data_IF_777314754952
#
_entry.id   IF_777314754952
#
_cell.length_a   1.000
_cell.length_b   1.000
_cell.length_c   1.000
_cell.angle_alpha   90.00
_cell.angle_beta   90.00
_cell.angle_gamma   90.00
#
_symmetry.space_group_name_H-M   'P 1'
#
loop_
_entity.id
_entity.type
_entity.pdbx_description
1 polymer ?
#
# COMPACT_ATOMS: atom_id res chain seq x y z
N UNK A 1 52.59 1.25 -37.77
CA UNK A 1 51.74 -0.10 -38.10
C UNK A 1 50.22 -0.37 -38.66
N UNK A 2 50.64 -0.69 -39.70
CA UNK A 2 49.60 -0.59 -40.61
C UNK A 2 48.07 -1.03 -40.34
N UNK A 3 46.89 -0.39 -40.71
CA UNK A 3 45.50 -1.13 -40.95
C UNK A 3 45.65 -2.70 -41.81
N UNK A 4 44.41 -3.20 -41.10
CA UNK A 4 44.11 -4.89 -41.94
C UNK A 4 42.71 -4.70 -42.17
N UNK A 5 42.87 -5.07 -43.29
CA UNK A 5 41.04 -5.47 -43.51
C UNK A 5 41.23 -7.46 -44.27
N UNK A 6 41.12 -7.97 -43.98
CA UNK A 6 41.48 -9.32 -44.31
C UNK A 6 40.08 -10.14 -44.48
N UNK A 7 38.78 -9.50 -43.84
CA UNK A 7 37.73 -10.38 -44.21
C UNK A 7 36.86 -9.67 -45.39
N UNK A 8 36.06 -10.32 -45.92
CA UNK A 8 35.73 -10.08 -47.70
C UNK A 8 34.59 -8.93 -47.35
N UNK A 9 34.39 -8.11 -47.81
CA UNK A 9 34.27 -6.73 -47.79
C UNK A 9 34.36 -6.15 -46.53
N UNK A 10 35.25 -6.00 -46.17
CA UNK A 10 35.61 -5.71 -45.02
C UNK A 10 36.37 -4.23 -44.88
N UNK A 11 36.46 -3.07 -44.29
CA UNK A 11 37.06 -2.21 -44.36
C UNK A 11 37.51 -1.92 -42.34
N UNK A 12 39.10 -1.28 -42.88
CA UNK A 12 40.15 -0.99 -41.76
C UNK A 12 40.66 0.39 -42.25
N UNK A 13 40.69 1.54 -40.87
CA UNK A 13 40.98 2.50 -41.05
C UNK A 13 42.06 3.21 -39.38
N UNK A 14 43.04 3.28 -39.77
CA UNK A 14 43.97 3.74 -38.23
C UNK A 14 45.24 2.54 -38.15
N UNK A 15 46.03 3.18 -37.06
CA UNK A 15 47.26 2.42 -36.98
C UNK A 15 47.25 1.43 -36.15
N UNK A 16 47.18 0.39 -37.10
CA UNK A 16 46.91 -1.17 -36.25
C UNK A 16 45.97 -1.92 -35.89
N UNK A 17 44.34 -0.80 -36.97
CA UNK A 17 43.34 -1.07 -36.79
C UNK A 17 43.32 -2.65 -37.92
N UNK A 18 42.36 -3.89 -37.21
CA UNK A 18 42.24 -4.93 -37.87
C UNK A 18 40.54 -5.37 -37.95
N UNK A 19 39.93 -5.54 -39.22
CA UNK A 19 38.81 -6.14 -39.85
C UNK A 19 38.51 -7.59 -39.94
N UNK A 20 38.87 -8.25 -39.59
CA UNK A 20 39.14 -9.40 -39.86
C UNK A 20 38.24 -10.69 -39.91
N UNK A 21 36.48 -9.90 -39.97
CA UNK A 21 35.45 -10.58 -39.60
C UNK A 21 34.61 -9.83 -41.30
N UNK A 22 34.29 -11.17 -41.93
CA UNK A 22 33.48 -10.89 -43.06
C UNK A 22 32.12 -9.36 -42.90
N UNK A 23 32.48 -8.61 -44.20
CA UNK A 23 31.45 -7.06 -43.36
C UNK A 23 31.21 -6.52 -42.60
N UNK A 24 33.00 -6.53 -41.99
CA UNK A 24 33.14 -5.97 -40.80
C UNK A 24 33.68 -4.47 -40.75
N UNK A 25 33.65 -3.95 -40.10
CA UNK A 25 34.18 -2.01 -39.84
C UNK A 25 35.18 -2.28 -38.93
N UNK A 26 36.60 -1.71 -38.66
CA UNK A 26 37.32 -1.69 -38.04
C UNK A 26 37.76 0.28 -37.97
N UNK A 27 37.28 0.65 -37.13
CA UNK A 27 37.56 2.42 -37.03
C UNK A 27 38.67 2.96 -35.89
N UNK A 28 39.80 3.07 -35.88
CA UNK A 28 40.56 4.03 -34.87
C UNK A 28 41.79 2.93 -34.69
N UNK A 29 42.84 4.01 -34.09
CA UNK A 29 44.30 3.22 -33.47
C UNK A 29 43.71 2.06 -33.01
N UNK A 30 44.57 0.58 -33.30
CA UNK A 30 44.48 -0.52 -32.33
C UNK A 30 42.90 -1.35 -33.02
N UNK A 31 41.78 -0.94 -33.37
CA UNK A 31 40.74 -0.90 -33.45
C UNK A 31 40.03 -2.50 -34.10
N UNK A 32 39.64 -3.27 -33.38
CA UNK A 32 39.45 -4.84 -33.58
C UNK A 32 37.97 -5.04 -34.13
N UNK A 33 37.71 -5.58 -35.41
CA UNK A 33 36.53 -6.47 -35.99
C UNK A 33 36.52 -7.60 -36.47
N UNK A 34 36.65 -8.11 -35.07
CA UNK A 34 36.81 -9.81 -35.39
C UNK A 34 35.68 -10.77 -35.82
N UNK A 35 34.31 -9.92 -36.22
CA UNK A 35 33.51 -11.00 -36.07
C UNK A 35 32.49 -10.28 -37.23
N UNK A 36 32.12 -11.08 -37.92
CA UNK A 36 31.10 -10.97 -39.35
C UNK A 36 30.39 -10.08 -38.81
N UNK A 37 30.36 -9.19 -39.70
CA UNK A 37 29.50 -8.15 -39.59
C UNK A 37 29.22 -6.99 -38.60
N UNK A 38 30.86 -7.51 -37.55
CA UNK A 38 30.92 -6.56 -36.60
C UNK A 38 31.84 -5.24 -37.10
N UNK A 39 31.34 -4.34 -35.86
CA UNK A 39 31.52 -2.81 -36.17
C UNK A 39 32.38 -2.37 -34.48
N UNK A 40 33.65 -1.86 -35.08
CA UNK A 40 34.68 -1.41 -33.67
C UNK A 40 34.86 0.03 -34.31
N UNK A 41 34.21 0.71 -33.75
CA UNK A 41 34.66 2.29 -33.79
C UNK A 41 34.73 3.07 -32.72
N UNK A 42 36.23 3.33 -32.68
CA UNK A 42 37.38 3.62 -31.41
C UNK A 42 38.56 3.10 -31.23
N UNK A 43 39.37 3.92 -30.29
CA UNK A 43 40.65 3.39 -30.13
C UNK A 43 40.43 2.20 -29.47
N UNK A 44 41.38 0.84 -29.79
CA UNK A 44 41.47 -0.17 -29.15
C UNK A 44 39.61 -0.38 -28.62
N UNK A 45 38.64 -0.44 -29.75
CA UNK A 45 37.25 -0.84 -29.35
C UNK A 45 37.34 -2.47 -30.02
N UNK A 46 36.74 -3.15 -29.72
CA UNK A 46 36.99 -4.71 -30.02
C UNK A 46 35.27 -5.06 -30.19
N UNK A 47 35.05 -5.50 -31.45
CA UNK A 47 33.63 -6.22 -31.72
C UNK A 47 34.04 -7.94 -32.31
N UNK A 48 34.12 -8.50 -31.25
CA UNK A 48 34.72 -9.86 -31.62
C UNK A 48 34.03 -11.16 -31.66
N UNK A 49 32.45 -11.05 -31.68
CA UNK A 49 31.14 -11.59 -31.59
C UNK A 49 30.66 -11.36 -33.33
N UNK A 50 29.78 -12.34 -34.15
CA UNK A 50 29.03 -11.84 -35.04
C UNK A 50 28.12 -10.89 -35.05
N UNK A 51 28.25 -9.57 -35.63
CA UNK A 51 26.69 -8.65 -35.52
C UNK A 51 27.14 -7.90 -34.37
N UNK A 52 28.30 -7.85 -33.49
CA UNK A 52 29.23 -7.21 -32.50
C UNK A 52 29.52 -5.84 -32.67
N UNK A 53 28.55 -5.02 -32.01
CA UNK A 53 28.81 -3.05 -32.33
C UNK A 53 29.28 -2.95 -31.02
N UNK A 54 30.80 -2.37 -30.88
CA UNK A 54 31.74 -1.90 -30.06
C UNK A 54 31.99 -0.32 -30.81
N UNK A 55 31.47 0.93 -29.86
CA UNK A 55 32.02 2.00 -29.82
C UNK A 55 32.10 2.92 -29.05
N UNK A 56 33.30 3.64 -29.33
CA UNK A 56 33.94 3.74 -27.70
C UNK A 56 35.28 3.67 -27.45
N UNK A 57 36.27 4.33 -26.92
CA UNK A 57 37.77 4.03 -26.81
C UNK A 57 37.42 2.82 -25.96
N UNK A 58 38.61 1.41 -26.24
CA UNK A 58 38.25 0.08 -25.57
C UNK A 58 37.00 -0.53 -25.26
N UNK A 59 35.95 -0.23 -26.04
CA UNK A 59 34.68 -0.72 -25.80
C UNK A 59 34.52 -2.29 -25.76
N UNK A 60 34.19 -3.19 -25.60
CA UNK A 60 34.35 -4.58 -26.07
C UNK A 60 33.15 -5.32 -26.22
N UNK A 61 32.64 -5.84 -27.53
CA UNK A 61 31.32 -6.13 -27.62
C UNK A 61 31.73 -7.81 -28.22
N UNK A 62 30.86 -8.70 -27.37
CA UNK A 62 30.47 -9.85 -28.48
C UNK A 62 29.37 -10.02 -29.22
N UNK A 63 28.97 -11.56 -29.33
CA UNK A 63 28.09 -11.74 -30.34
C UNK A 63 26.81 -11.63 -30.33
N UNK A 64 26.07 -10.64 -31.41
CA UNK A 64 24.55 -10.29 -31.21
C UNK A 64 24.39 -8.93 -29.63
N UNK A 65 25.66 -8.45 -29.50
CA UNK A 65 25.90 -7.25 -28.53
C UNK A 65 25.88 -5.83 -29.06
N UNK A 66 25.07 -5.12 -28.61
CA UNK A 66 25.59 -3.57 -28.64
C UNK A 66 26.26 -2.62 -27.51
N UNK A 67 27.95 -2.90 -27.68
CA UNK A 67 28.17 -1.69 -26.79
C UNK A 67 28.40 -0.72 -26.93
N UNK A 68 28.28 0.14 -26.27
CA UNK A 68 28.64 1.85 -26.53
C UNK A 68 29.17 2.87 -25.47
N UNK A 69 30.03 2.85 -25.33
CA UNK A 69 30.64 4.15 -24.44
C UNK A 69 32.10 3.65 -24.63
N UNK A 70 32.96 4.60 -23.92
CA UNK A 70 34.12 4.70 -23.57
C UNK A 70 34.49 3.61 -22.38
N UNK A 71 35.62 2.19 -22.65
CA UNK A 71 35.66 1.36 -21.27
C UNK A 71 33.98 0.56 -21.44
N UNK A 72 33.22 0.75 -21.71
CA UNK A 72 32.02 -0.14 -22.01
C UNK A 72 32.37 -1.91 -22.60
N UNK A 73 31.64 -2.86 -21.58
CA UNK A 73 31.94 -4.66 -21.88
C UNK A 73 30.95 -4.93 -21.41
N UNK A 74 30.48 -5.69 -22.64
CA UNK A 74 29.41 -6.91 -21.68
C UNK A 74 30.10 -7.89 -21.89
N UNK A 75 31.35 -7.97 -21.42
CA UNK A 75 32.64 -9.25 -20.70
C UNK A 75 32.07 -10.23 -21.17
N UNK A 76 31.99 -10.20 -22.75
CA UNK A 76 31.84 -11.29 -23.48
C UNK A 76 30.94 -12.38 -23.23
N UNK A 77 29.35 -11.68 -22.82
CA UNK A 77 28.31 -11.80 -22.96
C UNK A 77 27.39 -11.63 -24.11
N UNK A 78 26.89 -12.37 -24.90
CA UNK A 78 25.91 -12.52 -25.90
C UNK A 78 24.71 -11.67 -25.76
N UNK A 79 24.15 -11.29 -26.49
CA UNK A 79 22.84 -10.46 -27.13
C UNK A 79 22.35 -9.30 -25.80
N UNK A 80 23.82 -8.60 -24.80
CA UNK A 80 23.65 -7.68 -24.33
C UNK A 80 23.61 -6.51 -24.65
N UNK A 81 22.98 -5.08 -24.27
CA UNK A 81 23.40 -3.61 -24.65
C UNK A 81 23.91 -3.09 -23.09
N UNK A 82 24.62 -2.55 -23.96
CA UNK A 82 25.71 -1.86 -23.01
C UNK A 82 25.87 -0.18 -23.56
N UNK A 83 25.19 0.60 -23.02
CA UNK A 83 25.39 1.63 -23.36
C UNK A 83 25.86 2.41 -22.15
N UNK A 84 27.15 3.47 -22.38
CA UNK A 84 27.91 4.17 -21.65
C UNK A 84 28.95 3.99 -21.06
N UNK A 85 29.97 5.43 -20.62
CA UNK A 85 30.94 5.16 -20.19
C UNK A 85 31.26 4.29 -18.55
N UNK A 86 32.25 2.94 -19.09
CA UNK A 86 32.04 2.38 -17.98
C UNK A 86 31.28 1.18 -17.58
N UNK A 87 29.95 0.94 -18.24
CA UNK A 87 28.23 0.32 -18.47
C UNK A 87 29.37 -1.37 -18.21
N UNK A 88 28.56 -2.02 -17.50
CA UNK A 88 29.16 -3.24 -17.85
C UNK A 88 27.92 -4.35 -17.50
N UNK A 89 27.80 -5.43 -18.41
CA UNK A 89 27.10 -6.64 -18.03
C UNK A 89 27.40 -8.19 -17.21
N UNK A 90 27.04 -8.73 -16.51
CA UNK A 90 27.36 -10.37 -16.45
C UNK A 90 26.75 -11.25 -16.83
N UNK A 91 25.61 -11.69 -17.97
CA UNK A 91 24.73 -12.56 -17.93
C UNK A 91 24.09 -12.29 -19.18
N UNK A 92 23.93 -13.22 -20.12
CA UNK A 92 23.89 -13.46 -21.35
C UNK A 92 22.04 -12.27 -21.53
N UNK A 93 22.03 -11.05 -22.97
CA UNK A 93 20.85 -10.39 -23.12
C UNK A 93 20.53 -9.94 -21.58
N UNK A 94 21.77 -9.34 -20.89
CA UNK A 94 21.20 -8.34 -19.75
C UNK A 94 21.30 -7.36 -20.43
N UNK A 95 20.72 -6.02 -19.80
CA UNK A 95 21.00 -4.48 -20.63
C UNK A 95 21.46 -3.70 -19.35
N UNK A 96 22.38 -2.86 -19.36
CA UNK A 96 23.24 -1.92 -18.65
C UNK A 96 23.59 -0.44 -19.38
N UNK A 97 22.49 0.38 -19.33
CA UNK A 97 21.96 2.03 -19.41
C UNK A 97 22.17 2.90 -18.87
N UNK A 98 23.83 3.69 -18.77
CA UNK A 98 24.01 4.87 -18.06
C UNK A 98 25.47 4.68 -18.13
N UNK A 99 26.26 5.84 -17.49
CA UNK A 99 27.44 5.88 -16.82
C UNK A 99 27.78 5.11 -15.63
N UNK A 100 28.44 3.52 -16.03
CA UNK A 100 28.71 3.30 -14.75
C UNK A 100 27.85 2.26 -14.21
N UNK A 101 26.27 2.06 -15.38
CA UNK A 101 25.49 1.11 -15.15
C UNK A 101 25.90 -0.23 -15.13
N UNK A 102 25.89 -1.04 -14.18
CA UNK A 102 26.28 -2.31 -13.61
C UNK A 102 24.80 -3.61 -13.66
N UNK A 103 24.33 -4.52 -14.99
CA UNK A 103 23.90 -5.53 -14.48
C UNK A 103 24.18 -7.02 -14.26
N UNK A 104 24.04 -7.48 -13.62
CA UNK A 104 24.91 -8.40 -13.08
C UNK A 104 24.40 -9.92 -12.58
N UNK A 105 22.67 -9.66 -12.33
CA UNK A 105 22.17 -10.61 -12.35
C UNK A 105 21.28 -11.34 -13.51
N UNK A 106 20.88 -12.53 -13.72
CA UNK A 106 20.48 -13.28 -15.10
C UNK A 106 19.35 -12.63 -15.48
N UNK A 107 19.03 -12.23 -16.45
CA UNK A 107 17.87 -11.35 -17.01
C UNK A 107 17.87 -10.04 -16.73
N UNK A 108 18.88 -9.23 -15.89
CA UNK A 108 18.97 -8.37 -15.03
C UNK A 108 18.82 -6.93 -16.05
N UNK A 109 18.52 -5.92 -15.76
CA UNK A 109 17.99 -4.60 -16.14
C UNK A 109 18.43 -3.62 -15.40
N UNK A 110 19.67 -2.63 -15.80
CA UNK A 110 20.48 -1.19 -14.94
C UNK A 110 20.09 -0.43 -15.91
N UNK A 111 19.65 0.66 -15.71
CA UNK A 111 19.01 1.69 -16.31
C UNK A 111 19.45 3.50 -15.52
N UNK A 112 19.95 3.95 -15.64
CA UNK A 112 20.71 5.33 -15.01
C UNK A 112 22.06 5.02 -14.33
N UNK A 113 22.73 6.50 -14.61
CA UNK A 113 24.07 6.11 -14.10
C UNK A 113 24.22 5.70 -12.70
N UNK A 114 25.47 4.76 -12.72
CA UNK A 114 25.70 3.81 -11.13
C UNK A 114 24.36 3.06 -11.10
N UNK A 115 23.68 2.97 -11.86
CA UNK A 115 22.42 1.89 -11.72
C UNK A 115 22.94 0.38 -11.08
N UNK A 116 22.71 0.12 -10.46
CA UNK A 116 23.27 -1.80 -10.37
C UNK A 116 22.18 -2.75 -10.00
N UNK A 117 21.58 -3.86 -11.09
CA UNK A 117 20.82 -4.65 -10.64
C UNK A 117 21.60 -6.04 -10.79
N UNK A 118 21.74 -6.31 -8.95
CA UNK A 118 22.58 -7.53 -8.93
C UNK A 118 21.76 -8.69 -8.65
N UNK A 119 20.71 -8.79 -8.83
CA UNK A 119 20.03 -10.27 -8.71
C UNK A 119 19.21 -10.80 -9.64
N UNK A 120 18.63 -11.84 -9.77
CA UNK A 120 18.65 -12.92 -11.12
C UNK A 120 17.19 -11.84 -10.85
N UNK A 121 16.56 -11.62 -12.47
CA UNK A 121 15.31 -10.77 -13.32
C UNK A 121 15.25 -9.21 -11.86
N UNK A 122 15.97 -9.15 -11.80
CA UNK A 122 16.76 -7.61 -11.11
C UNK A 122 16.07 -6.26 -11.98
N UNK A 123 15.70 -5.59 -12.31
CA UNK A 123 15.04 -4.03 -12.66
C UNK A 123 15.68 -2.68 -11.91
N UNK A 124 16.36 -1.84 -12.51
CA UNK A 124 17.05 -0.67 -11.57
C UNK A 124 17.35 0.43 -12.25
N UNK A 125 16.20 1.30 -11.85
CA UNK A 125 15.34 2.34 -13.30
C UNK A 125 15.76 3.53 -12.32
N UNK A 126 16.52 4.24 -12.78
CA UNK A 126 17.59 5.80 -12.13
C UNK A 126 18.59 5.45 -11.25
N UNK A 127 19.33 7.18 -11.56
CA UNK A 127 20.87 7.22 -11.15
C UNK A 127 21.18 6.50 -9.72
N UNK A 128 21.48 5.35 -9.64
CA UNK A 128 21.86 5.25 -8.05
C UNK A 128 20.80 4.35 -7.65
N UNK A 129 20.03 4.02 -8.44
CA UNK A 129 18.70 2.89 -8.21
C UNK A 129 19.57 1.44 -8.52
N UNK A 130 19.47 0.64 -7.00
CA UNK A 130 20.34 -0.81 -6.73
C UNK A 130 19.25 -1.59 -6.38
N UNK A 131 19.19 -2.77 -6.92
CA UNK A 131 18.68 -3.85 -6.21
C UNK A 131 19.57 -5.25 -5.66
N UNK A 132 19.78 -5.29 -5.06
CA UNK A 132 21.11 -6.08 -3.87
C UNK A 132 21.06 -7.41 -4.55
N UNK A 133 22.30 -8.15 -4.18
CA UNK A 133 22.03 -9.56 -4.83
C UNK A 133 21.24 -10.29 -3.81
N UNK A 134 20.70 -11.45 -4.30
CA UNK A 134 19.48 -11.98 -3.52
C UNK A 134 18.10 -11.94 -3.16
N UNK A 135 17.89 -10.42 -3.53
CA UNK A 135 16.62 -9.58 -4.03
C UNK A 135 15.92 -9.87 -5.33
N UNK A 136 15.56 -11.73 -5.41
CA UNK A 136 15.36 -11.66 -7.14
C UNK A 136 14.01 -11.25 -7.48
N UNK A 137 13.90 -10.60 -8.60
CA UNK A 137 12.91 -10.30 -9.39
C UNK A 137 12.14 -8.91 -8.69
N UNK A 138 13.39 -8.34 -8.32
CA UNK A 138 13.07 -7.06 -7.75
C UNK A 138 13.25 -6.37 -8.47
N UNK A 139 12.09 -5.44 -8.09
CA UNK A 139 12.53 -3.80 -8.95
C UNK A 139 13.04 -2.81 -8.19
N UNK A 140 13.21 -1.89 -8.54
CA UNK A 140 14.36 -0.49 -7.79
C UNK A 140 13.97 0.95 -8.87
N UNK A 141 13.12 1.66 -8.58
CA UNK A 141 12.40 2.53 -9.24
C UNK A 141 13.09 4.13 -8.78
N UNK A 142 13.21 5.12 -9.37
CA UNK A 142 14.02 6.38 -8.86
C UNK A 142 15.55 6.43 -8.65
N UNK A 143 15.67 7.64 -8.06
CA UNK A 143 17.23 7.94 -7.89
C UNK A 143 17.43 7.46 -6.64
N UNK A 144 18.46 6.77 -6.37
CA UNK A 144 19.06 6.42 -5.07
C UNK A 144 17.94 4.91 -4.24
N UNK A 145 17.13 4.76 -4.91
CA UNK A 145 16.20 3.68 -4.59
C UNK A 145 16.76 2.51 -4.64
N UNK A 146 16.42 1.40 -3.02
CA UNK A 146 17.01 0.15 -3.40
C UNK A 146 16.14 -0.67 -2.54
N UNK A 147 15.85 -1.77 -3.42
CA UNK A 147 15.17 -2.96 -3.24
C UNK A 147 16.02 -4.18 -2.56
N UNK A 148 15.33 -4.74 -1.49
CA UNK A 148 16.39 -5.44 -0.27
C UNK A 148 15.69 -6.93 -0.46
N UNK A 149 14.75 -6.80 -0.64
CA UNK A 149 13.42 -8.06 -0.64
C UNK A 149 13.17 -8.86 -2.13
N UNK A 150 13.03 -9.96 -2.03
CA UNK A 150 12.75 -10.68 -3.53
C UNK A 150 11.24 -10.55 -3.57
N UNK A 151 10.43 -10.13 -4.80
CA UNK A 151 9.37 -10.17 -5.59
C UNK A 151 8.90 -9.07 -5.21
N UNK A 152 9.12 -7.53 -5.11
CA UNK A 152 9.16 -6.07 -4.71
C UNK A 152 9.32 -5.28 -5.21
N UNK A 153 8.66 -4.30 -5.39
CA UNK A 153 8.98 -2.88 -6.22
C UNK A 153 9.53 -1.52 -5.09
N UNK A 154 10.28 -1.34 -5.10
CA UNK A 154 10.89 -0.29 -4.02
C UNK A 154 10.87 0.83 -4.99
N UNK A 155 10.22 2.16 -4.54
CA UNK A 155 10.27 3.50 -5.04
C UNK A 155 11.33 4.18 -4.07
N UNK A 156 12.31 3.73 -3.39
CA UNK A 156 12.89 5.00 -2.28
C UNK A 156 13.85 3.94 -1.59
N UNK A 157 14.15 4.85 -0.55
CA UNK A 157 15.18 3.79 0.35
C UNK A 157 14.98 4.02 1.40
N UNK A 158 14.98 3.46 2.55
CA UNK A 158 14.73 3.73 4.01
C UNK A 158 15.33 5.34 4.25
N UNK A 159 14.53 6.35 4.78
CA UNK A 159 14.25 7.28 5.27
C UNK A 159 13.94 8.21 4.17
N UNK A 160 13.98 7.78 2.36
CA UNK A 160 14.02 8.49 1.57
C UNK A 160 12.55 7.80 0.72
N UNK A 161 11.61 7.34 1.61
CA UNK A 161 10.64 7.36 0.71
C UNK A 161 9.44 8.18 -0.22
N UNK A 162 9.00 7.86 -1.30
CA UNK A 162 7.92 8.80 -2.29
C UNK A 162 6.87 8.17 -2.16
N UNK A 163 6.02 9.62 -2.23
CA UNK A 163 4.64 9.38 -2.27
C UNK A 163 4.00 8.79 -3.72
N UNK A 164 3.50 7.50 -3.41
CA UNK A 164 2.67 6.98 -4.99
C UNK A 164 1.15 7.86 -5.04
N UNK A 165 1.44 8.89 -6.29
CA UNK A 165 0.08 9.77 -6.67
C UNK A 165 -0.36 9.48 -7.71
N UNK A 166 -1.66 9.85 -7.93
CA UNK A 166 -2.73 9.36 -9.30
C UNK A 166 -3.15 7.91 -9.64
N UNK A 167 -2.96 7.35 -8.43
CA UNK A 167 -3.68 6.22 -8.27
C UNK A 167 -4.88 5.83 -8.23
N UNK A 168 -6.11 5.52 -9.18
CA UNK A 168 -7.36 5.18 -9.33
C UNK A 168 -7.31 4.35 -8.04
N UNK A 169 -9.32 4.30 -7.83
CA UNK A 169 -9.56 3.54 -6.56
C UNK A 169 -9.59 1.91 -7.12
N UNK A 170 -8.95 1.32 -6.36
CA UNK A 170 -8.48 -0.25 -6.58
C UNK A 170 -10.25 -1.02 -6.56
N UNK A 171 -10.29 -1.61 -7.77
CA UNK A 171 -11.34 -2.63 -7.53
C UNK A 171 -11.05 -4.50 -7.48
N UNK A 172 -9.82 -4.82 -7.44
CA UNK A 172 -9.16 -6.02 -7.39
C UNK A 172 -8.99 -5.68 -5.79
N UNK A 173 -8.88 -7.06 -5.47
CA UNK A 173 -8.19 -7.71 -4.07
C UNK A 173 -7.09 -7.35 -3.90
N UNK A 174 -5.94 -7.13 -4.98
CA UNK A 174 -4.33 -7.06 -5.33
C UNK A 174 -3.97 -5.54 -5.93
N UNK A 175 -5.38 -4.54 -5.94
CA UNK A 175 -4.87 -3.38 -6.48
C UNK A 175 -4.95 -2.41 -5.07
N UNK A 176 -4.13 -1.49 -5.46
CA UNK A 176 -3.47 -0.45 -4.48
C UNK A 176 -5.18 0.04 -3.69
N UNK A 177 -5.37 0.22 -2.41
CA UNK A 177 -5.87 0.99 -1.88
C UNK A 177 -5.67 2.32 -2.07
N UNK A 178 -6.31 3.33 -2.24
CA UNK A 178 -6.07 4.79 -2.59
C UNK A 178 -6.49 5.28 -0.82
N UNK A 179 -5.99 6.13 -0.72
CA UNK A 179 -6.55 7.45 0.77
C UNK A 179 -7.61 7.85 0.57
N UNK A 180 -8.44 7.63 -0.53
CA UNK A 180 -10.08 8.31 -0.42
C UNK A 180 -10.79 7.02 0.05
N UNK A 181 -10.51 5.69 -0.44
CA UNK A 181 -11.28 4.85 -0.26
C UNK A 181 -10.85 4.39 1.53
N UNK A 182 -9.35 4.65 1.82
CA UNK A 182 -9.53 4.50 3.47
C UNK A 182 -10.47 5.33 4.21
N UNK A 183 -10.70 7.06 3.82
CA UNK A 183 -10.88 7.91 4.03
C UNK A 183 -12.89 7.48 4.43
N UNK A 184 -13.32 6.77 3.17
CA UNK A 184 -14.61 6.64 3.65
C UNK A 184 -14.75 5.38 4.82
N UNK A 185 -14.07 4.48 4.16
CA UNK A 185 -14.07 3.27 5.67
C UNK A 185 -14.15 3.96 6.94
N UNK A 186 -13.13 4.81 7.25
CA UNK A 186 -13.02 5.72 8.51
C UNK A 186 -14.51 6.88 8.72
N UNK A 187 -15.06 7.07 7.70
CA UNK A 187 -16.56 7.91 7.85
C UNK A 187 -17.45 7.26 8.23
N UNK A 188 -17.88 5.75 7.93
CA UNK A 188 -17.98 5.03 8.06
C UNK A 188 -18.22 4.38 9.00
N UNK A 189 -17.26 3.76 9.98
CA UNK A 189 -16.73 3.57 11.10
C UNK A 189 -17.13 5.04 12.05
N UNK A 190 -17.15 6.15 12.01
CA UNK A 190 -17.20 7.11 12.48
C UNK A 190 -18.83 7.49 12.79
N UNK A 191 -19.47 7.09 11.75
CA UNK A 191 -21.35 7.14 11.65
C UNK A 191 -21.68 6.38 12.49
N UNK A 192 -21.20 5.07 12.51
CA UNK A 192 -21.59 3.95 13.10
C UNK A 192 -21.19 3.56 14.77
N UNK A 193 -20.32 4.83 15.17
CA UNK A 193 -20.22 5.12 16.39
C UNK A 193 -20.96 5.80 17.27
N UNK A 194 -21.28 6.98 16.32
CA UNK A 194 -22.23 8.08 16.62
C UNK A 194 -23.72 7.01 16.60
N UNK A 195 -23.96 6.25 15.87
CA UNK A 195 -25.14 5.81 15.69
C UNK A 195 -25.25 4.91 17.39
N UNK A 196 -24.44 4.03 17.69
CA UNK A 196 -24.35 3.43 19.07
C UNK A 196 -24.24 4.40 19.93
N UNK A 197 -23.71 5.42 20.33
CA UNK A 197 -23.89 6.72 21.12
C UNK A 197 -24.84 7.02 21.27
N UNK A 198 -25.59 7.28 20.55
CA UNK A 198 -27.30 7.79 20.67
C UNK A 198 -28.11 7.03 20.96
N UNK A 199 -28.19 5.58 20.78
CA UNK A 199 -28.63 4.47 20.79
C UNK A 199 -28.60 3.99 22.78
N UNK A 200 -27.47 4.28 22.86
CA UNK A 200 -26.88 3.87 24.30
C UNK A 200 -27.59 4.81 25.17
N UNK A 201 -27.47 6.48 24.71
CA UNK A 201 -28.11 7.10 25.47
C UNK A 201 -29.44 7.02 25.70
N UNK A 202 -30.16 6.70 24.64
CA UNK A 202 -31.76 6.32 24.37
C UNK A 202 -32.29 5.18 25.21
N UNK A 203 -31.14 4.08 25.83
CA UNK A 203 -31.64 2.97 26.65
C UNK A 203 -30.83 3.68 27.95
N UNK A 204 -29.82 3.86 28.10
CA UNK A 204 -29.69 4.67 29.58
C UNK A 204 -30.54 5.61 30.04
N UNK A 205 -31.58 6.23 28.84
CA UNK A 205 -32.56 7.29 29.48
C UNK A 205 -33.73 6.58 29.77
N UNK A 206 -34.62 5.59 29.27
CA UNK A 206 -35.39 4.60 28.93
C UNK A 206 -35.14 4.30 30.43
N UNK A 207 -34.20 3.50 30.77
CA UNK A 207 -33.81 2.50 32.53
C UNK A 207 -34.05 3.55 33.35
N UNK A 208 -33.39 4.53 32.97
CA UNK A 208 -33.63 5.95 34.56
C UNK A 208 -34.76 6.35 34.54
N UNK A 209 -35.87 6.41 33.63
CA UNK A 209 -37.14 6.82 33.12
C UNK A 209 -37.91 5.51 33.89
N UNK A 210 -37.69 4.33 33.40
CA UNK A 210 -38.33 3.52 34.35
C UNK A 210 -38.42 3.48 35.67
N UNK A 211 -37.21 3.58 36.25
CA UNK A 211 -36.78 3.84 37.53
C UNK A 211 -37.19 4.95 38.05
N UNK A 212 -37.87 6.22 37.34
CA UNK A 212 -38.25 7.29 37.97
C UNK A 212 -39.61 7.21 38.11
N UNK A 213 -40.51 6.53 37.34
CA UNK A 213 -41.83 5.84 37.30
C UNK A 213 -42.02 4.99 38.49
N UNK A 214 -40.91 3.94 38.88
CA UNK A 214 -41.24 3.06 40.27
C UNK A 214 -41.16 3.59 41.26
N UNK A 215 -40.20 4.86 41.65
CA UNK A 215 -40.12 5.63 42.63
C UNK A 215 -41.48 6.34 42.67
N UNK A 216 -42.32 7.25 41.77
CA UNK A 216 -43.62 7.86 41.55
C UNK A 216 -44.53 6.56 42.39
N UNK A 217 -44.43 5.42 41.12
CA UNK A 217 -45.79 4.31 41.67
C UNK A 217 -45.45 4.28 43.35
N UNK A 218 -44.52 4.04 43.65
CA UNK A 218 -44.09 3.82 45.32
C UNK A 218 -44.58 4.59 46.18
N UNK A 219 -44.59 6.20 45.65
CA UNK A 219 -45.09 7.29 46.91
C UNK A 219 -46.42 7.24 47.06
N UNK A 220 -47.23 6.59 46.23
CA UNK A 220 -49.01 6.40 45.96
C UNK A 220 -49.21 5.87 47.60
N UNK A 221 -49.75 6.89 48.27
CA UNK A 221 -50.61 6.77 49.66
C UNK A 221 -51.99 6.87 49.53
N UNK A 222 -52.66 5.74 49.75
CA UNK A 222 -54.23 5.59 49.98
C UNK A 222 -55.13 5.24 51.19
N UNK A 223 -56.30 6.01 51.58
CA UNK A 223 -57.28 6.21 52.55
C UNK A 223 -57.23 4.75 53.45
N UNK A 224 -56.74 4.60 54.16
CA UNK A 224 -56.87 3.31 55.15
C UNK A 224 -58.45 2.58 55.53
N UNK A 225 -58.95 3.47 55.66
CA UNK A 225 -60.29 3.54 56.61
C UNK A 225 -61.79 2.77 55.25
N UNK A 226 -62.41 2.09 55.91
CA UNK A 226 -63.38 0.82 54.90
C UNK A 226 -64.28 1.98 54.37
N UNK A 227 -64.87 1.24 53.00
CA UNK A 227 -65.46 1.78 52.26
C UNK A 227 -64.92 3.22 51.67
N UNK A 228 -63.74 3.84 51.97
CA UNK A 228 -63.35 4.93 51.40
C UNK A 228 -62.79 4.66 49.99
N UNK A 229 -63.19 5.45 49.20
CA UNK A 229 -62.39 5.45 47.85
C UNK A 229 -61.18 6.50 48.44
N UNK A 230 -60.14 6.51 47.82
CA UNK A 230 -59.30 7.65 47.36
C UNK A 230 -58.43 7.82 46.65
N UNK A 231 -57.77 9.13 45.92
CA UNK A 231 -57.22 9.49 44.93
C UNK A 231 -55.73 9.88 45.26
N UNK A 232 -54.92 9.28 44.60
CA UNK A 232 -53.74 9.86 44.96
C UNK A 232 -52.65 10.08 44.04
N UNK A 233 -51.65 11.08 44.37
CA UNK A 233 -50.56 11.54 43.14
C UNK A 233 -49.36 11.48 43.70
N UNK A 234 -48.92 11.04 43.05
CA UNK A 234 -46.95 11.01 43.48
C UNK A 234 -45.90 11.71 42.05
N UNK A 235 -44.48 12.04 42.95
CA UNK A 235 -43.50 11.95 41.54
C UNK A 235 -42.53 11.49 42.37
N UNK A 236 -42.03 10.82 41.29
CA UNK A 236 -40.23 10.13 41.47
C UNK A 236 -39.56 10.54 40.49
N UNK A 237 -38.38 10.99 41.08
CA UNK A 237 -37.28 11.35 40.43
C UNK A 237 -36.32 10.46 40.40
N UNK A 238 -35.19 10.23 39.20
CA UNK A 238 -34.10 9.77 39.42
C UNK A 238 -33.11 10.57 38.38
N UNK A 239 -31.80 10.38 38.49
CA UNK A 239 -31.10 11.27 38.12
C UNK A 239 -31.64 12.35 37.41
N UNK A 240 -31.68 12.58 36.11
CA UNK A 240 -32.10 13.26 34.89
C UNK A 240 -33.26 12.86 34.39
N UNK A 241 -34.39 11.76 35.09
CA UNK A 241 -35.72 11.34 34.68
C UNK A 241 -36.43 11.85 35.67
N UNK A 242 -37.70 12.19 35.44
CA UNK A 242 -38.70 12.53 36.06
C UNK A 242 -40.06 11.50 35.97
N UNK A 243 -40.43 10.74 36.73
CA UNK A 243 -42.04 10.17 36.13
C UNK A 243 -43.17 10.32 37.75
N UNK A 244 -44.15 10.64 36.89
CA UNK A 244 -45.43 11.05 37.47
C UNK A 244 -46.17 9.38 37.80
N UNK A 245 -46.77 9.43 38.49
CA UNK A 245 -47.71 8.58 39.13
C UNK A 245 -48.92 8.87 39.45
N UNK A 246 -50.24 8.60 38.80
CA UNK A 246 -51.64 8.78 39.63
C UNK A 246 -52.42 7.58 39.54
N UNK A 247 -53.07 7.49 40.78
CA UNK A 247 -53.56 6.16 41.27
C UNK A 247 -54.86 6.29 42.03
N UNK A 248 -55.99 5.13 42.21
CA UNK A 248 -56.99 5.27 43.01
C UNK A 248 -56.94 3.87 43.92
N UNK A 249 -57.77 4.16 44.85
CA UNK A 249 -57.41 2.64 46.47
C UNK A 249 -58.39 2.52 46.69
N UNK A 250 -59.00 1.57 46.76
CA UNK A 250 -60.23 1.14 47.87
C UNK A 250 -59.97 0.48 48.70
N UNK A 251 -60.30 0.92 49.77
CA UNK A 251 -60.48 0.14 51.20
C UNK A 251 -61.67 -0.96 51.34
N UNK A 252 -61.74 -1.90 50.60
CA UNK A 252 -63.26 -2.79 50.56
C UNK A 252 -63.34 -2.96 52.30
N UNK A 253 -62.73 -3.22 52.96
CA UNK A 253 -63.02 -3.91 54.67
C UNK A 253 -61.94 -3.11 55.72
N UNK A 254 -61.61 -3.41 56.44
CA UNK A 254 -60.53 -3.52 57.41
C UNK A 254 -59.23 -3.81 57.26
N UNK A 255 -59.25 -5.38 56.82
CA UNK A 255 -58.62 -5.93 56.29
C UNK A 255 -58.02 -6.04 55.10
N UNK A 256 -59.15 -5.84 53.71
CA UNK A 256 -58.88 -6.35 52.43
C UNK A 256 -58.69 -4.65 51.34
N UNK A 257 -57.94 -4.21 50.90
CA UNK A 257 -57.58 -2.98 50.63
C UNK A 257 -56.53 -3.40 48.87
N UNK A 258 -57.49 -2.61 48.03
CA UNK A 258 -57.44 -2.38 46.16
C UNK A 258 -56.53 -1.19 46.15
N UNK A 259 -55.69 -1.13 44.93
CA UNK A 259 -55.16 -0.11 44.32
C UNK A 259 -54.67 -0.52 43.01
N UNK A 260 -54.98 0.64 42.39
CA UNK A 260 -54.34 0.74 40.84
C UNK A 260 -54.23 2.05 40.58
N UNK A 261 -52.67 2.36 39.35
CA UNK A 261 -52.27 3.39 38.96
C UNK A 261 -51.57 3.27 37.80
N UNK A 262 -51.38 4.81 37.26
CA UNK A 262 -51.01 5.21 35.81
C UNK A 262 -49.23 5.74 36.09
N UNK A 263 -48.70 5.58 35.71
CA UNK A 263 -47.37 6.32 35.40
C UNK A 263 -47.35 6.40 34.41
N UNK A 264 -46.29 7.71 33.93
CA UNK A 264 -46.02 8.18 32.80
C UNK A 264 -44.78 9.12 33.13
N UNK A 265 -43.56 8.87 32.13
CA UNK A 265 -42.74 9.44 31.92
C UNK A 265 -42.45 10.71 30.77
N UNK A 266 -42.54 11.90 31.14
CA UNK A 266 -42.49 13.27 30.52
C UNK A 266 -41.37 12.84 29.32
N UNK A 267 -40.37 13.28 29.69
CA UNK A 267 -39.07 12.82 29.32
C UNK A 267 -38.97 12.20 28.20
N UNK A 268 -39.55 10.93 28.17
CA UNK A 268 -39.08 9.66 27.20
C UNK A 268 -40.29 9.18 26.45
N UNK A 269 -42.05 9.45 27.00
CA UNK A 269 -43.15 9.54 26.38
C UNK A 269 -43.40 7.52 26.98
N UNK A 270 -42.75 7.51 27.57
CA UNK A 270 -43.33 5.72 28.01
C UNK A 270 -44.15 5.95 29.22
N UNK A 271 -45.15 4.66 29.36
CA UNK A 271 -45.64 5.05 30.37
C UNK A 271 -45.82 3.35 31.35
N UNK A 272 -46.39 3.70 32.26
CA UNK A 272 -46.88 2.09 32.83
C UNK A 272 -48.11 2.13 33.63
N UNK A 273 -48.18 0.91 33.87
CA UNK A 273 -50.05 0.58 35.05
C UNK A 273 -49.47 -0.42 36.28
N UNK A 274 -49.88 -0.27 37.20
CA UNK A 274 -49.83 -1.18 38.20
C UNK A 274 -51.02 -1.60 39.27
N UNK A 275 -51.49 -2.51 39.29
CA UNK A 275 -52.39 -3.00 40.63
C UNK A 275 -51.83 -3.56 41.56
N UNK A 276 -52.25 -3.22 42.53
CA UNK A 276 -51.95 -4.26 43.96
C UNK A 276 -53.34 -4.59 45.07
N UNK A 277 -53.06 -5.31 45.97
CA UNK A 277 -53.96 -5.66 46.86
C UNK A 277 -53.34 -5.99 48.18
N UNK A 278 -53.72 -5.76 49.14
CA UNK A 278 -53.14 -5.99 50.26
C UNK A 278 -54.05 -6.96 51.52
N UNK A 279 -53.70 -7.63 52.42
CA UNK A 279 -54.81 -8.24 53.44
C UNK A 279 -54.24 -7.72 54.22
N UNK A 280 -54.69 -7.28 55.47
CA UNK A 280 -54.81 -7.32 57.09
C UNK A 280 -54.85 -8.36 57.88
N UNK A 281 -53.75 -8.74 58.48
CA UNK A 281 -54.19 -9.88 59.01
C UNK A 281 -54.41 -10.29 60.45
N UNK A 282 -53.88 -9.37 61.08
CA UNK A 282 -54.63 -9.56 62.66
C UNK A 282 -55.15 -7.82 62.65
#
# INVERSE_FOLDING_TARGET
VASTASGVSSAAFGAGSTASGDSSLAMGAGALADGTGGLALGSLAQANGTNAIAIGTGAISAANAVVIGPAASDNGFANAVVLGAGAQVAAVGNTAIGNGAIAIGTNAVAFGEASTAAAAGATAIGRGASVVAGATNAVAIGHGSLASAPNTVSFGSPGNERRLTNVAAGVAPTDAATVGQLSSVSAGFQSQIAGLQTELTATRREARAGAALALAATGLQYDPRPGRASLAAAFGHYKDQAGLAVGIGYAVSDRLRINAAFTGAPDVSDYGVVAGASFTLN
#
